data_IF_345189484048
#
_entry.id   IF_345189484048
#
_cell.length_a   1.000
_cell.length_b   1.000
_cell.length_c   1.000
_cell.angle_alpha   90.00
_cell.angle_beta   90.00
_cell.angle_gamma   90.00
#
_symmetry.space_group_name_H-M   'P 1'
#
loop_
_entity.id
_entity.type
_entity.pdbx_description
1 polymer ?
#
# COMPACT_ATOMS: atom_id res chain seq x y z
N UNK A 1 21.69 9.77 9.64
CA UNK A 1 19.67 9.72 9.24
C UNK A 1 19.17 8.39 9.53
N UNK A 2 18.53 8.22 10.55
CA UNK A 2 17.26 7.43 10.75
C UNK A 2 16.24 7.63 10.01
N UNK A 3 16.43 7.28 8.68
CA UNK A 3 15.12 7.07 7.38
C UNK A 3 14.43 6.07 8.07
N UNK A 4 13.20 6.12 8.93
CA UNK A 4 12.29 5.04 9.27
C UNK A 4 11.56 4.58 8.61
N UNK A 5 12.04 3.89 7.52
CA UNK A 5 11.60 3.02 6.13
C UNK A 5 10.12 2.38 6.71
N UNK A 6 9.94 2.34 7.64
CA UNK A 6 7.96 2.35 8.40
C UNK A 6 7.33 3.15 8.55
N UNK A 7 7.97 4.76 8.50
CA UNK A 7 7.31 5.75 8.65
C UNK A 7 6.22 5.89 7.33
N UNK A 8 4.83 6.18 7.95
CA UNK A 8 3.56 6.95 6.90
C UNK A 8 4.34 8.30 6.38
N UNK A 9 5.07 8.77 7.20
CA UNK A 9 5.00 10.61 6.98
C UNK A 9 6.38 10.32 4.93
N UNK A 10 6.73 9.37 4.74
CA UNK A 10 7.68 9.47 3.94
C UNK A 10 6.88 9.21 2.45
N UNK A 11 5.51 9.23 2.24
CA UNK A 11 5.17 9.47 1.55
C UNK A 11 4.56 10.83 0.95
N UNK A 12 4.77 11.64 1.66
CA UNK A 12 5.10 13.23 1.45
C UNK A 12 6.10 13.72 0.95
N UNK A 13 6.95 12.69 0.75
CA UNK A 13 8.45 12.73 -0.20
C UNK A 13 8.45 12.83 -1.29
N UNK A 14 7.21 11.99 -1.89
CA UNK A 14 7.34 11.40 -3.44
C UNK A 14 6.74 12.50 -3.88
N UNK A 15 7.20 12.83 -5.15
CA UNK A 15 7.25 13.70 -6.17
C UNK A 15 5.69 13.34 -6.74
N UNK A 16 4.80 15.03 -6.99
CA UNK A 16 3.35 14.72 -7.25
C UNK A 16 2.99 13.44 -8.53
N UNK A 17 3.94 13.34 -9.43
CA UNK A 17 4.01 12.37 -10.17
C UNK A 17 3.96 10.76 -9.29
N UNK A 18 5.06 10.35 -9.04
CA UNK A 18 5.16 9.13 -8.23
C UNK A 18 4.09 8.92 -7.22
N UNK A 19 3.34 10.16 -6.57
CA UNK A 19 2.12 10.36 -5.79
C UNK A 19 1.00 9.82 -6.66
N UNK A 20 0.58 10.49 -7.37
CA UNK A 20 -0.49 9.89 -8.33
C UNK A 20 -0.50 8.61 -9.07
N UNK A 21 0.47 7.91 -9.74
CA UNK A 21 1.11 6.91 -10.07
C UNK A 21 0.34 5.68 -8.86
N UNK A 22 1.29 5.89 -7.51
CA UNK A 22 0.96 5.19 -6.69
C UNK A 22 -0.14 5.09 -6.21
N UNK A 23 -1.45 6.44 -6.12
CA UNK A 23 -2.55 6.73 -5.58
C UNK A 23 -3.84 5.87 -7.02
N UNK A 24 -3.11 5.87 -8.00
CA UNK A 24 -3.92 4.99 -9.54
C UNK A 24 -3.89 3.87 -9.24
N UNK A 25 -2.73 2.95 -8.92
CA UNK A 25 -2.51 2.00 -8.86
C UNK A 25 -3.31 1.56 -7.63
N UNK A 26 -3.48 1.75 -6.36
CA UNK A 26 -4.41 1.85 -5.16
C UNK A 26 -5.64 1.40 -5.94
N UNK A 27 -6.33 2.54 -6.34
CA UNK A 27 -7.64 2.84 -7.11
C UNK A 27 -7.94 1.54 -7.88
N UNK A 28 -7.26 1.32 -8.89
CA UNK A 28 -7.48 0.37 -10.13
C UNK A 28 -7.26 -0.84 -9.27
N UNK A 29 -6.47 -1.53 -8.01
CA UNK A 29 -6.03 -2.25 -7.82
C UNK A 29 -6.36 -3.25 -6.57
N UNK A 30 -6.91 -2.10 -5.46
CA UNK A 30 -7.50 -2.27 -4.64
C UNK A 30 -8.68 -2.32 -4.42
N UNK A 31 -9.69 -3.11 -3.78
CA UNK A 31 -11.17 -3.36 -3.29
C UNK A 31 -11.14 -3.40 -2.20
N UNK A 32 -11.93 -2.01 -1.38
CA UNK A 32 -12.16 -1.58 -0.34
C UNK A 32 -13.18 -2.63 0.38
N UNK A 33 -13.27 -3.14 1.60
CA UNK A 33 -14.26 -4.07 2.52
C UNK A 33 -14.39 -3.12 3.66
N UNK A 34 -15.50 -3.93 4.25
CA UNK A 34 -15.93 -3.70 5.67
C UNK A 34 -14.70 -4.94 6.84
N UNK A 35 -14.32 -5.48 6.58
CA UNK A 35 -13.52 -6.46 7.19
C UNK A 35 -12.31 -6.42 6.96
N UNK A 36 -11.43 -6.57 7.90
CA UNK A 36 -9.48 -6.30 7.81
C UNK A 36 -9.84 -7.90 7.03
N UNK A 37 -8.41 -7.61 6.45
CA UNK A 37 -7.80 -9.03 5.87
C UNK A 37 -6.47 -9.03 5.55
N UNK A 38 -6.47 -10.29 6.82
CA UNK A 38 -4.47 -10.41 7.31
C UNK A 38 -3.72 -11.03 6.55
N UNK A 39 -4.50 -11.80 5.38
CA UNK A 39 -3.72 -12.18 5.05
C UNK A 39 -3.15 -11.49 3.98
N UNK A 40 -2.47 -10.10 3.83
CA UNK A 40 -2.08 -9.30 2.74
C UNK A 40 -1.39 -7.88 4.16
N UNK A 41 -0.39 -7.67 3.54
CA UNK A 41 -0.05 -6.95 4.83
C UNK A 41 0.60 -5.51 3.79
N UNK A 42 0.88 -4.32 4.38
CA UNK A 42 1.54 -3.51 3.80
C UNK A 42 2.92 -3.79 2.88
N UNK A 43 3.60 -4.58 3.83
CA UNK A 43 4.77 -5.10 3.16
C UNK A 43 4.86 -6.36 1.38
N UNK A 44 3.65 -6.78 1.79
CA UNK A 44 3.47 -7.96 0.30
C UNK A 44 2.83 -6.67 -0.48
N UNK A 45 2.05 -5.84 -0.37
CA UNK A 45 1.40 -4.78 -1.28
C UNK A 45 2.24 -4.07 -2.05
N UNK A 46 3.72 -3.64 -1.24
CA UNK A 46 4.49 -2.74 -1.86
C UNK A 46 4.87 -3.50 -2.34
N UNK A 47 5.61 -4.73 -2.59
CA UNK A 47 6.08 -5.40 -3.47
C UNK A 47 5.24 -6.07 -4.53
N UNK A 48 3.92 -5.38 -4.28
CA UNK A 48 3.16 -5.81 -5.90
C UNK A 48 3.11 -5.03 -6.62
N UNK A 49 2.90 -3.56 -6.05
CA UNK A 49 2.75 -2.32 -6.58
C UNK A 49 4.46 -2.26 -7.69
N UNK A 50 5.67 -2.26 -6.44
CA UNK A 50 6.66 -2.73 -7.35
C UNK A 50 6.90 -3.25 -8.57
N UNK A 51 6.79 -4.33 -8.37
CA UNK A 51 7.01 -5.28 -9.72
C UNK A 51 5.46 -4.88 -10.76
N UNK A 52 4.51 -4.22 -10.72
CA UNK A 52 3.72 -3.96 -11.53
C UNK A 52 4.07 -3.06 -12.61
N UNK A 53 3.27 -2.65 -14.06
CA UNK A 53 4.09 -2.05 -15.22
C UNK A 53 4.73 -0.73 -14.92
N UNK A 54 3.68 0.54 -14.40
CA UNK A 54 4.07 1.49 -13.84
C UNK A 54 5.40 1.51 -12.07
N UNK A 55 5.22 0.55 -11.85
CA UNK A 55 6.14 0.53 -10.27
C UNK A 55 7.11 1.02 -10.38
N UNK A 56 7.47 1.73 -9.29
CA UNK A 56 8.74 1.28 -8.72
C UNK A 56 9.11 1.46 -7.09
N UNK A 57 10.25 1.84 -6.68
CA UNK A 57 10.49 1.37 -5.40
C UNK A 57 9.94 2.27 -4.72
N UNK A 58 9.40 1.84 -3.29
CA UNK A 58 9.19 2.23 -2.81
C UNK A 58 9.68 1.75 -0.85
N UNK A 59 9.68 2.67 0.07
CA UNK A 59 9.82 1.91 1.02
C UNK A 59 8.27 1.53 2.07
N UNK A 60 7.96 0.64 2.89
CA UNK A 60 7.16 0.31 3.55
C UNK A 60 6.02 1.28 4.09
N UNK A 61 6.58 2.56 5.01
CA UNK A 61 6.19 3.44 5.22
C UNK A 61 5.43 4.38 4.14
N UNK A 62 5.89 4.72 3.05
CA UNK A 62 5.46 5.33 2.28
C UNK A 62 4.41 4.51 1.23
N UNK A 63 4.11 3.27 1.43
CA UNK A 63 2.87 2.53 1.15
C UNK A 63 1.61 2.86 1.96
N UNK A 64 2.31 2.64 3.29
CA UNK A 64 1.54 3.71 4.42
C UNK A 64 0.58 4.31 4.81
N UNK A 65 1.23 5.32 3.81
CA UNK A 65 1.02 6.55 3.89
C UNK A 65 0.22 6.71 2.82
N UNK A 66 0.42 6.21 1.58
CA UNK A 66 -1.10 6.17 0.21
C UNK A 66 -1.72 5.23 0.61
N UNK A 67 -2.25 4.39 1.62
CA UNK A 67 -3.34 3.79 1.79
C UNK A 67 -3.72 4.12 2.94
N UNK A 68 -3.30 5.54 3.53
CA UNK A 68 -3.63 6.28 4.58
C UNK A 68 -5.10 7.38 3.76
N UNK A 69 -4.01 7.52 2.36
CA UNK A 69 -4.31 8.88 1.43
C UNK A 69 -5.91 8.37 0.66
N UNK A 70 -5.93 7.26 0.49
CA UNK A 70 -6.66 6.19 -0.09
C UNK A 70 -7.81 5.97 0.46
N UNK A 71 -8.02 6.64 2.43
CA UNK A 71 -9.08 6.39 2.66
C UNK A 71 -9.03 4.84 3.09
N UNK A 72 -8.00 4.07 3.30
CA UNK A 72 -8.30 2.59 3.64
C UNK A 72 -7.97 2.50 5.35
N UNK A 73 -9.03 1.09 5.82
CA UNK A 73 -9.16 1.55 7.21
C UNK A 73 -7.68 0.30 7.80
N UNK A 74 -6.88 0.93 8.65
CA UNK A 74 -5.90 0.17 9.54
C UNK A 74 -6.32 -0.54 10.77
N UNK A 75 -5.84 -1.86 10.98
CA UNK A 75 -6.23 -2.62 11.84
C UNK A 75 -5.52 -2.42 13.06
N UNK A 76 -3.85 -2.20 13.02
CA UNK A 76 -3.59 -1.91 14.04
C UNK A 76 -2.29 -0.65 13.64
N UNK A 77 -1.96 0.13 13.80
CA UNK A 77 -1.31 1.27 13.56
C UNK A 77 0.35 1.08 14.47
N UNK A 78 0.42 -0.01 15.43
CA UNK A 78 1.62 -0.28 16.21
C UNK A 78 2.22 -1.24 15.69
N UNK A 79 2.13 -2.09 14.77
CA UNK A 79 2.75 -3.01 13.61
C UNK A 79 3.35 -2.67 13.15
N UNK A 80 4.48 -3.46 12.36
CA UNK A 80 5.31 -2.82 11.47
C UNK A 80 4.71 -3.16 9.98
N UNK A 81 3.96 -4.17 9.41
CA UNK A 81 3.28 -4.59 8.57
C UNK A 81 2.05 -4.30 9.12
N UNK A 82 1.48 -3.45 8.20
CA UNK A 82 0.01 -3.32 8.39
C UNK A 82 -1.03 -3.84 7.59
N UNK A 83 -2.05 -4.21 7.95
CA UNK A 83 -3.22 -4.78 7.85
C UNK A 83 -4.16 -4.15 7.64
N UNK A 84 -5.28 -3.97 6.33
CA UNK A 84 -6.17 -3.50 5.72
C UNK A 84 -7.35 -3.67 4.99
N UNK A 85 -8.50 -3.38 5.27
CA UNK A 85 -9.72 -3.47 5.07
C UNK A 85 -10.10 -3.97 3.52
N UNK A 86 -9.18 -4.51 2.89
CA UNK A 86 -9.08 -4.91 1.08
C UNK A 86 -9.62 -6.37 1.09
N UNK A 87 -10.16 -6.44 -0.08
CA UNK A 87 -10.55 -7.71 -1.07
C UNK A 87 -9.87 -8.81 -1.04
N UNK A 88 -9.99 -9.56 -0.96
CA UNK A 88 -9.59 -10.81 -1.64
C UNK A 88 -9.33 -11.44 -3.25
N UNK A 89 -10.56 -10.10 -3.55
CA UNK A 89 -10.80 -10.29 -4.51
C UNK A 89 -10.24 -9.21 -5.93
N UNK A 90 -9.23 -7.99 -4.86
CA UNK A 90 -8.27 -7.39 -5.66
C UNK A 90 -7.86 -7.81 -6.66
N UNK A 91 -7.78 -6.81 -7.75
CA UNK A 91 -7.43 -7.29 -8.83
C UNK A 91 -5.67 -7.43 -8.71
N UNK A 92 -5.07 -7.07 -7.88
CA UNK A 92 -3.43 -7.38 -7.34
C UNK A 92 -3.49 -8.60 -7.55
N UNK A 93 -4.28 -9.16 -6.73
CA UNK A 93 -4.33 -10.90 -6.40
C UNK A 93 -4.37 -11.82 -7.23
N UNK A 94 -4.90 -11.24 -8.88
CA UNK A 94 -5.75 -12.70 -9.85
C UNK A 94 -4.56 -13.48 -10.63
N UNK A 95 -3.02 -12.75 -10.55
CA UNK A 95 -2.07 -13.65 -11.13
C UNK A 95 -0.84 -14.45 -10.25
N UNK A 96 -1.42 -14.36 -8.84
CA UNK A 96 -0.67 -15.71 -8.07
C UNK A 96 -1.07 -17.10 -8.29
N UNK A 97 -1.14 -17.49 -9.34
CA UNK A 97 -0.82 -19.02 -10.30
C UNK A 97 -0.02 -19.19 -10.67
#
# INVERSE_FOLDING_TARGET
MNDNYDDPKNFKDLSTTQKKILLNWIDENLEKIKSFNTKHTSYGLKHLFEKSTNGFYIDNGTFKGAMLEANYKIQNTNEKNWVFNISNKSACFKNSK
#
